data_IF_748271122727
#
_entry.id   IF_748271122727
#
_cell.length_a   1.000
_cell.length_b   1.000
_cell.length_c   1.000
_cell.angle_alpha   90.00
_cell.angle_beta   90.00
_cell.angle_gamma   90.00
#
_symmetry.space_group_name_H-M   'P 1'
#
loop_
_entity.id
_entity.type
_entity.pdbx_description
1 polymer ?
#
# COMPACT_ATOMS: atom_id res chain seq x y z
N UNK A 1 -4.90 -11.58 23.68
CA UNK A 1 -4.50 -10.64 23.92
C UNK A 1 -4.02 -9.37 24.25
N UNK A 2 -3.89 -9.26 25.82
CA UNK A 2 -3.95 -8.36 26.52
C UNK A 2 -3.18 -7.16 25.58
N UNK A 3 -3.81 -6.05 24.95
CA UNK A 3 -2.86 -5.04 24.96
C UNK A 3 -2.05 -4.96 25.95
N UNK A 4 -0.98 -4.25 26.04
CA UNK A 4 -0.84 -2.79 26.82
C UNK A 4 -1.04 -2.01 26.95
N UNK A 5 -2.31 -1.71 27.93
CA UNK A 5 -2.76 0.09 28.34
C UNK A 5 -1.79 0.99 28.25
N UNK A 6 -1.06 0.39 28.39
CA UNK A 6 -0.01 1.80 28.73
C UNK A 6 1.21 1.70 28.18
N UNK A 7 1.28 1.14 27.10
CA UNK A 7 2.00 1.21 25.75
C UNK A 7 1.54 2.78 25.38
N UNK A 8 2.58 3.83 25.57
CA UNK A 8 2.69 5.05 24.36
C UNK A 8 2.62 4.95 23.44
N UNK A 9 2.39 5.69 22.55
CA UNK A 9 2.41 6.19 20.89
C UNK A 9 3.67 6.33 20.36
N UNK A 10 4.17 6.65 21.46
CA UNK A 10 5.65 7.39 20.82
C UNK A 10 6.28 6.10 20.33
N UNK A 11 6.05 5.39 21.82
CA UNK A 11 7.17 3.91 21.52
C UNK A 11 6.87 2.91 20.61
N UNK A 12 5.07 2.72 20.55
CA UNK A 12 4.73 2.05 19.19
C UNK A 12 4.97 2.52 17.90
N UNK A 13 4.88 3.88 18.03
CA UNK A 13 5.29 4.75 16.19
C UNK A 13 7.05 4.17 16.18
N UNK A 14 8.24 4.08 17.02
CA UNK A 14 9.37 3.39 16.90
C UNK A 14 9.42 2.68 16.44
N UNK A 15 8.42 1.80 17.11
CA UNK A 15 8.90 0.29 17.17
C UNK A 15 8.09 -0.27 15.09
N UNK A 16 7.23 0.45 15.03
CA UNK A 16 6.78 0.19 13.67
C UNK A 16 7.78 0.74 12.59
N UNK A 17 8.16 1.90 12.94
CA UNK A 17 9.35 2.85 12.13
C UNK A 17 10.62 1.78 11.81
N UNK A 18 10.63 1.32 12.82
CA UNK A 18 11.98 0.26 12.89
C UNK A 18 12.09 -0.95 12.55
N UNK A 19 10.69 -1.94 12.10
CA UNK A 19 10.31 -3.00 11.98
C UNK A 19 9.28 -3.19 10.80
N UNK A 20 8.87 -2.14 10.53
CA UNK A 20 7.41 -2.27 9.34
C UNK A 20 8.08 -1.65 8.17
N UNK A 21 7.32 -2.76 7.58
CA UNK A 21 7.67 -2.47 6.14
C UNK A 21 6.93 -1.33 5.78
N UNK A 22 7.96 -0.63 4.70
CA UNK A 22 7.79 0.86 3.85
C UNK A 22 7.21 0.60 2.65
N UNK A 23 5.64 1.35 2.55
CA UNK A 23 5.67 1.12 1.46
C UNK A 23 6.23 1.24 -0.01
N UNK A 24 6.64 0.04 -1.13
CA UNK A 24 7.61 0.36 -2.25
C UNK A 24 6.87 1.35 -3.02
N UNK A 25 7.91 2.26 -3.41
CA UNK A 25 7.17 3.14 -4.60
C UNK A 25 6.74 2.42 -5.91
N UNK A 26 5.88 2.71 -7.15
CA UNK A 26 5.78 1.92 -7.65
C UNK A 26 6.65 1.71 -9.03
N UNK A 27 6.91 0.62 -9.35
CA UNK A 27 8.12 0.94 -10.32
C UNK A 27 8.09 1.52 -11.56
N UNK A 28 9.30 1.98 -11.97
CA UNK A 28 9.60 2.88 -13.48
C UNK A 28 9.00 2.24 -14.37
N UNK A 29 8.61 1.06 -14.50
CA UNK A 29 8.93 0.21 -15.83
C UNK A 29 7.58 0.72 -16.70
N UNK A 30 6.75 1.71 -16.24
CA UNK A 30 6.04 2.00 -17.00
C UNK A 30 5.35 3.30 -16.34
N UNK A 31 5.19 3.59 -17.45
CA UNK A 31 4.39 5.23 -16.85
C UNK A 31 2.42 5.53 -16.24
N UNK A 32 2.32 5.50 -15.06
CA UNK A 32 1.16 4.84 -14.25
C UNK A 32 0.17 6.34 -14.37
N UNK A 33 -1.09 6.02 -14.57
CA UNK A 33 -1.68 7.08 -14.92
C UNK A 33 -2.11 7.40 -13.82
N UNK A 34 -2.91 8.92 -13.65
CA UNK A 34 -3.12 9.77 -12.00
C UNK A 34 -3.82 9.13 -11.08
N UNK A 35 -5.02 8.65 -11.80
CA UNK A 35 -5.49 7.89 -10.94
C UNK A 35 -4.48 6.89 -9.82
N UNK A 36 -4.36 5.82 -10.95
CA UNK A 36 -3.23 4.97 -10.16
C UNK A 36 -1.94 5.39 -9.08
N UNK A 37 -1.79 6.73 -9.47
CA UNK A 37 -0.87 7.11 -8.42
C UNK A 37 -1.71 7.34 -7.24
N UNK A 38 -2.55 8.16 -7.09
CA UNK A 38 -3.34 8.44 -6.10
C UNK A 38 -3.59 7.22 -5.30
N UNK A 39 -4.20 6.20 -6.18
CA UNK A 39 -4.78 5.40 -5.59
C UNK A 39 -3.59 4.56 -4.61
N UNK A 40 -2.39 4.06 -5.07
CA UNK A 40 -1.05 4.04 -4.61
C UNK A 40 -0.72 4.80 -3.21
N UNK A 41 -0.97 5.93 -3.44
CA UNK A 41 -0.86 7.09 -2.26
C UNK A 41 -1.87 6.99 -1.05
N UNK A 42 -2.82 6.83 -1.36
CA UNK A 42 -3.84 6.63 -0.46
C UNK A 42 -3.77 5.20 0.43
N UNK A 43 -3.28 4.36 -0.30
CA UNK A 43 -2.93 3.34 0.34
C UNK A 43 -1.81 3.10 1.48
N UNK A 44 -0.31 4.05 0.92
CA UNK A 44 0.35 4.00 1.55
C UNK A 44 -0.10 5.18 2.41
N UNK A 45 -1.09 6.11 2.91
CA UNK A 45 -1.19 6.55 4.01
C UNK A 45 -2.12 5.86 5.02
N UNK A 46 -2.67 5.23 4.46
CA UNK A 46 -3.56 4.41 5.58
C UNK A 46 -2.98 4.05 6.88
N UNK A 47 -3.62 4.24 7.65
CA UNK A 47 -3.09 3.05 9.46
C UNK A 47 -2.65 2.02 8.65
N UNK A 48 -3.29 1.24 8.07
CA UNK A 48 -3.16 0.29 8.21
C UNK A 48 -1.82 -0.27 7.19
N UNK A 49 -1.46 0.12 6.49
CA UNK A 49 -0.57 0.29 5.85
C UNK A 49 1.08 -0.29 6.73
N UNK A 50 0.89 -0.16 7.68
CA UNK A 50 1.98 -0.12 8.47
C UNK A 50 2.38 -1.81 8.79
N UNK A 51 0.72 -2.78 8.53
CA UNK A 51 1.12 -3.98 9.00
C UNK A 51 0.51 -5.00 7.61
N UNK A 52 1.23 -4.09 6.39
CA UNK A 52 1.26 -5.03 4.94
C UNK A 52 2.67 -5.36 4.94
N UNK A 53 2.82 -6.58 4.94
CA UNK A 53 4.14 -7.48 4.56
C UNK A 53 4.61 -6.76 3.26
N UNK A 54 6.15 -7.38 3.36
CA UNK A 54 6.98 -7.09 1.58
C UNK A 54 5.87 -7.89 1.05
N UNK A 55 5.62 -9.15 0.99
CA UNK A 55 4.81 -9.51 -0.58
C UNK A 55 3.46 -9.61 -0.18
N UNK A 56 2.79 -8.99 0.84
CA UNK A 56 1.75 -8.28 0.39
C UNK A 56 1.68 -7.05 -0.42
N UNK A 57 2.77 -6.28 -0.27
CA UNK A 57 3.13 -4.82 -1.46
C UNK A 57 2.81 -5.73 -2.32
N UNK A 58 4.13 -6.58 -2.60
CA UNK A 58 4.33 -6.70 -4.10
C UNK A 58 3.19 -7.80 -4.50
N UNK A 59 2.09 -8.45 -3.96
CA UNK A 59 0.61 -8.20 -4.47
C UNK A 59 -0.14 -7.83 -5.14
N UNK A 60 -0.01 -6.22 -4.05
CA UNK A 60 -0.84 -5.31 -4.62
C UNK A 60 0.34 -4.14 -5.63
N UNK A 61 1.51 -4.29 -5.88
CA UNK A 61 2.16 -4.04 -7.10
C UNK A 61 1.59 -4.59 -8.34
N UNK A 62 0.86 -5.83 -8.31
CA UNK A 62 0.00 -6.54 -9.26
C UNK A 62 -1.00 -5.86 -9.34
N UNK A 63 -1.89 -5.77 -8.11
CA UNK A 63 -3.05 -5.07 -8.06
C UNK A 63 -3.27 -3.52 -9.49
N UNK A 64 -1.78 -2.98 -8.80
CA UNK A 64 -1.80 -1.32 -9.29
C UNK A 64 -1.21 -1.97 -11.04
N UNK A 65 -1.13 -2.49 -11.75
CA UNK A 65 -0.99 -2.67 -12.92
C UNK A 65 -2.59 -3.28 -13.15
N UNK A 66 -3.43 -3.61 -12.87
CA UNK A 66 -4.58 -4.02 -13.20
C UNK A 66 -5.37 -2.54 -12.90
N UNK A 67 -5.20 -1.93 -12.00
CA UNK A 67 -5.99 -0.85 -11.82
C UNK A 67 -5.38 0.60 -12.81
N UNK A 68 -4.28 0.23 -13.28
CA UNK A 68 -3.81 1.19 -14.13
C UNK A 68 -4.39 0.98 -15.30
N UNK A 69 -4.71 -0.51 -15.67
CA UNK A 69 -5.34 -0.75 -16.92
C UNK A 69 -7.02 -0.65 -17.02
N UNK A 70 -7.12 -0.63 -15.88
CA UNK A 70 -9.05 -0.28 -16.30
C UNK A 70 -9.29 1.05 -16.33
N UNK A 71 -8.52 2.16 -15.41
CA UNK A 71 -8.45 3.46 -15.85
C UNK A 71 -8.05 3.76 -17.47
N UNK A 72 -7.08 3.33 -17.62
CA UNK A 72 -6.66 3.71 -19.33
C UNK A 72 -7.33 3.63 -20.20
N UNK A 73 -7.95 1.73 -20.22
CA UNK A 73 -8.43 1.42 -21.16
C UNK A 73 -9.80 1.18 -20.64
N UNK A 74 -10.41 1.89 -19.64
CA UNK A 74 -12.02 1.34 -19.39
C UNK A 74 -12.18 -0.35 -19.66
N UNK A 75 -11.26 -1.24 -18.83
CA UNK A 75 -11.56 -2.52 -19.06
C UNK A 75 -12.00 -2.65 -17.63
N UNK A 76 -12.82 -2.30 -17.55
CA UNK A 76 -14.23 -2.99 -16.34
C UNK A 76 -14.08 -4.68 -15.94
N UNK A 77 -13.83 -5.41 -17.13
CA UNK A 77 -13.56 -6.87 -17.01
C UNK A 77 -12.72 -7.14 -16.43
N UNK A 78 -11.65 -6.68 -16.16
CA UNK A 78 -10.23 -6.92 -15.16
C UNK A 78 -10.75 -6.77 -13.37
N UNK A 79 -11.59 -6.11 -13.22
CA UNK A 79 -12.11 -5.74 -11.83
C UNK A 79 -13.04 -7.28 -11.66
N UNK A 80 -13.58 -7.97 -12.35
CA UNK A 80 -14.32 -9.01 -12.10
C UNK A 80 -14.19 -10.03 -11.06
#
# INVERSE_FOLDING_TARGET
VKYLPFVDLSVCRLFVLVVSVVQPELPDSREWCGETRRWWRVWGEDARAQFVSDEEWLFLMDAAVIHDCVWREGRADLVA
#
